data_IF_768775937294
#
_entry.id   IF_768775937294
#
_cell.length_a   1.000
_cell.length_b   1.000
_cell.length_c   1.000
_cell.angle_alpha   90.00
_cell.angle_beta   90.00
_cell.angle_gamma   90.00
#
_symmetry.space_group_name_H-M   'P 1'
#
loop_
_entity.id
_entity.type
_entity.pdbx_description
1 polymer ?
#
# COMPACT_ATOMS: atom_id res chain seq x y z
N UNK A 1 -14.87 9.54 -1.84
CA UNK A 1 -14.95 10.25 -0.44
C UNK A 1 -13.98 9.25 -0.01
N UNK A 2 -12.25 10.08 0.74
CA UNK A 2 -11.42 9.22 0.83
C UNK A 2 -11.53 8.45 2.86
N UNK A 3 -12.38 8.81 3.39
CA UNK A 3 -12.62 7.80 4.59
C UNK A 3 -13.05 6.39 4.30
N UNK A 4 -14.20 6.32 3.49
CA UNK A 4 -15.18 4.85 3.06
C UNK A 4 -13.31 3.73 2.94
N UNK A 5 -12.95 4.26 1.90
CA UNK A 5 -12.23 3.59 1.47
C UNK A 5 -10.59 3.29 2.08
N UNK A 6 -10.23 4.14 3.17
CA UNK A 6 -9.35 3.73 4.14
C UNK A 6 -10.20 2.33 5.10
N UNK A 7 -11.43 3.15 5.84
CA UNK A 7 -12.26 1.75 6.49
C UNK A 7 -12.61 0.99 5.53
N UNK A 8 -12.68 0.64 4.04
CA UNK A 8 -12.73 -0.54 3.66
C UNK A 8 -11.35 -1.13 3.43
N UNK A 9 -9.94 -0.96 3.35
CA UNK A 9 -9.12 -1.43 3.27
C UNK A 9 -8.85 -1.78 4.89
N UNK A 10 -8.99 -1.14 5.92
CA UNK A 10 -8.48 -1.74 7.13
C UNK A 10 -9.57 -2.89 7.29
N UNK A 11 -10.96 -3.05 7.14
CA UNK A 11 -11.85 -4.12 7.16
C UNK A 11 -11.56 -5.32 6.34
N UNK A 12 -10.87 -5.05 5.14
CA UNK A 12 -10.68 -5.96 4.02
C UNK A 12 -9.17 -6.73 5.01
N UNK A 13 -8.45 -6.14 5.25
CA UNK A 13 -7.06 -6.51 6.19
C UNK A 13 -7.49 -7.57 7.21
N UNK A 14 -8.59 -7.05 8.07
CA UNK A 14 -9.21 -7.88 9.55
C UNK A 14 -9.56 -8.95 9.41
N UNK A 15 -10.56 -8.50 7.98
CA UNK A 15 -10.87 -10.27 7.34
C UNK A 15 -10.57 -11.50 6.44
N UNK A 16 -9.07 -11.04 6.26
CA UNK A 16 -8.71 -11.87 5.35
C UNK A 16 -7.23 -11.90 6.03
N UNK A 17 -6.56 -11.57 7.19
CA UNK A 17 -5.66 -12.30 7.63
C UNK A 17 -5.78 -12.11 8.79
N UNK A 18 -4.56 -12.42 9.88
CA UNK A 18 -4.76 -12.58 11.52
C UNK A 18 -3.62 -10.74 11.98
N UNK A 19 -3.21 -10.26 10.77
CA UNK A 19 -2.67 -8.85 10.92
C UNK A 19 -3.69 -7.57 11.74
N UNK A 20 -3.09 -7.17 12.50
CA UNK A 20 -3.79 -6.20 13.61
C UNK A 20 -4.12 -5.14 12.69
N UNK A 21 -5.17 -4.37 12.27
CA UNK A 21 -5.20 -3.64 11.42
C UNK A 21 -6.49 -2.88 12.28
N UNK A 22 -6.60 -1.63 12.67
CA UNK A 22 -7.44 -0.39 13.63
C UNK A 22 -8.82 -1.50 13.48
N UNK A 23 -9.78 -1.78 14.39
CA UNK A 23 -11.16 -1.62 14.20
C UNK A 23 -12.01 -0.44 14.04
N UNK A 24 -12.91 -0.53 13.08
CA UNK A 24 -13.43 0.65 12.46
C UNK A 24 -14.55 1.06 13.33
N UNK A 25 -14.93 2.36 13.95
CA UNK A 25 -16.10 2.26 14.70
C UNK A 25 -17.27 3.00 14.11
N UNK A 26 -16.48 4.37 13.74
CA UNK A 26 -17.06 5.54 12.63
C UNK A 26 -16.52 5.89 11.40
N UNK A 27 -16.95 6.38 10.25
CA UNK A 27 -16.67 7.07 9.46
C UNK A 27 -17.69 8.45 8.73
N UNK A 28 -16.94 9.29 8.79
CA UNK A 28 -18.05 10.50 8.41
C UNK A 28 -17.29 12.08 8.09
N UNK A 29 -17.64 12.51 7.31
CA UNK A 29 -17.45 14.15 6.83
C UNK A 29 -18.16 15.02 7.95
N UNK A 30 -17.14 15.86 8.41
CA UNK A 30 -17.93 17.26 9.19
C UNK A 30 -16.75 18.39 8.79
N UNK A 31 -17.64 19.21 8.03
CA UNK A 31 -16.95 20.81 7.97
C UNK A 31 -16.07 20.52 6.43
N UNK A 32 -16.31 19.29 5.31
CA UNK A 32 -15.77 19.12 4.59
C UNK A 32 -14.61 18.33 5.08
N UNK A 33 -14.30 17.75 6.44
CA UNK A 33 -12.94 16.68 6.45
C UNK A 33 -13.32 15.80 6.87
N UNK A 34 -12.73 14.71 6.20
CA UNK A 34 -13.46 13.29 6.63
C UNK A 34 -12.50 12.55 7.90
N UNK A 35 -13.01 12.02 8.44
CA UNK A 35 -12.85 11.52 10.12
C UNK A 35 -13.05 9.97 9.82
N UNK A 36 -11.97 9.10 10.35
CA UNK A 36 -12.75 7.76 11.07
C UNK A 36 -12.10 7.91 12.45
N UNK A 37 -12.96 7.56 13.39
CA UNK A 37 -12.94 7.18 14.70
C UNK A 37 -12.58 5.59 14.66
N UNK A 38 -11.60 5.14 15.37
CA UNK A 38 -11.08 3.67 15.29
C UNK A 38 -10.68 3.34 16.33
N UNK A 39 -10.18 2.18 16.81
CA UNK A 39 -9.63 1.16 17.68
C UNK A 39 -8.27 2.23 17.92
N UNK A 40 -7.73 2.50 19.59
CA UNK A 40 -6.44 2.75 19.12
C UNK A 40 -5.40 1.47 19.94
N UNK A 41 -4.66 1.53 19.05
CA UNK A 41 -3.64 0.45 19.00
C UNK A 41 -2.96 0.58 19.91
N UNK A 42 -2.52 -0.18 21.54
CA UNK A 42 -1.62 0.47 22.02
C UNK A 42 0.04 0.19 21.52
N UNK A 43 0.88 0.34 21.85
CA UNK A 43 2.34 0.44 21.63
C UNK A 43 3.26 1.78 21.18
N UNK A 44 4.42 1.50 20.46
CA UNK A 44 4.96 2.46 20.08
C UNK A 44 5.46 2.37 18.89
N UNK A 45 5.37 3.17 18.17
CA UNK A 45 5.51 3.49 16.23
C UNK A 45 6.95 3.14 16.29
N UNK A 46 7.32 2.13 14.80
CA UNK A 46 8.51 1.30 14.69
C UNK A 46 9.44 2.62 14.31
N UNK A 47 8.76 4.25 13.65
CA UNK A 47 9.78 4.95 13.40
C UNK A 47 10.39 5.17 14.73
N UNK A 48 9.75 5.51 16.31
CA UNK A 48 10.40 5.81 17.28
C UNK A 48 11.58 4.79 17.99
N UNK A 49 11.17 3.43 17.73
CA UNK A 49 12.06 2.52 18.40
C UNK A 49 12.95 2.79 17.14
N UNK A 50 13.12 3.22 16.11
CA UNK A 50 13.94 3.21 15.21
C UNK A 50 15.06 3.95 15.67
N UNK A 51 14.25 4.95 16.04
CA UNK A 51 15.19 6.26 16.02
C UNK A 51 15.72 5.97 17.64
N UNK A 52 15.15 5.48 18.45
CA UNK A 52 16.71 5.31 19.95
C UNK A 52 17.59 4.13 19.52
N UNK A 53 17.36 3.46 18.07
CA UNK A 53 18.25 2.31 17.82
C UNK A 53 18.87 0.71 18.41
N UNK A 54 17.84 0.19 17.69
CA UNK A 54 17.16 -1.22 18.54
C UNK A 54 18.27 -1.92 18.25
N UNK A 55 18.43 -3.39 19.54
CA UNK A 55 19.76 -4.09 19.47
C UNK A 55 19.47 -4.98 18.04
N UNK A 56 20.64 -5.36 17.54
CA UNK A 56 20.68 -6.49 16.63
C UNK A 56 19.54 -7.66 16.57
N UNK A 57 19.28 -8.32 17.80
CA UNK A 57 18.11 -9.26 18.34
C UNK A 57 17.18 -9.05 18.07
N UNK A 58 16.71 -7.37 18.30
CA UNK A 58 15.17 -6.69 17.79
C UNK A 58 14.89 -6.50 16.27
N UNK A 59 16.27 -5.72 15.88
CA UNK A 59 16.02 -5.66 14.18
C UNK A 59 15.97 -7.06 13.29
N UNK A 60 16.17 -7.94 13.86
CA UNK A 60 15.53 -9.39 12.98
C UNK A 60 14.67 -9.78 13.47
N UNK A 61 14.29 -9.66 14.71
CA UNK A 61 12.85 -10.23 15.03
C UNK A 61 11.82 -8.81 13.96
N UNK A 62 11.75 -7.46 13.87
CA UNK A 62 11.23 -6.96 13.15
C UNK A 62 11.36 -7.34 12.21
N UNK A 63 12.31 -7.50 11.29
CA UNK A 63 12.30 -8.07 10.06
C UNK A 63 11.65 -8.75 9.54
N UNK A 64 11.92 -9.96 10.67
CA UNK A 64 11.45 -11.82 10.48
C UNK A 64 9.60 -10.96 10.42
N UNK A 65 8.95 -10.27 11.29
CA UNK A 65 7.38 -10.08 11.55
C UNK A 65 7.20 -9.07 10.25
N UNK A 66 8.32 -8.36 10.05
CA UNK A 66 7.52 -7.84 9.06
C UNK A 66 7.59 -8.11 7.69
N UNK A 67 7.99 -9.37 7.23
CA UNK A 67 8.36 -10.22 6.40
C UNK A 67 7.14 -10.86 6.15
N UNK A 68 6.41 -11.85 7.75
CA UNK A 68 5.65 -12.74 7.57
C UNK A 68 4.35 -11.73 7.51
N UNK A 69 3.70 -10.82 7.90
CA UNK A 69 2.93 -9.70 7.82
C UNK A 69 2.72 -9.35 6.20
N UNK A 70 3.58 -9.06 5.23
CA UNK A 70 3.81 -8.60 3.99
C UNK A 70 3.42 -9.83 2.83
N UNK A 71 4.19 -10.87 3.64
CA UNK A 71 3.61 -12.46 3.04
C UNK A 71 2.06 -12.76 2.96
N UNK A 72 1.98 -12.53 4.37
CA UNK A 72 0.67 -12.76 4.52
C UNK A 72 -0.20 -11.90 3.81
N UNK A 73 -0.19 -10.41 3.57
CA UNK A 73 -1.18 -9.44 2.57
C UNK A 73 -1.21 -9.83 1.53
N UNK A 74 0.10 -10.18 1.00
CA UNK A 74 0.16 -10.60 -0.64
C UNK A 74 -0.15 -12.16 -0.99
N UNK A 75 -0.81 -13.01 0.00
CA UNK A 75 -1.66 -14.49 0.01
C UNK A 75 -2.77 -14.15 -0.27
N UNK A 76 -3.02 -13.25 0.11
CA UNK A 76 -4.49 -12.85 -0.34
C UNK A 76 -4.75 -13.15 -2.18
N UNK A 77 -5.83 -13.82 -2.17
CA UNK A 77 -6.28 -14.40 -3.66
C UNK A 77 -7.24 -13.23 -3.89
N UNK A 78 -6.28 -12.48 -5.63
CA UNK A 78 -7.11 -11.26 -5.63
C UNK A 78 -9.10 -12.02 -6.38
N UNK A 79 -10.09 -11.40 -6.52
CA UNK A 79 -11.25 -12.20 -6.72
C UNK A 79 -11.41 -12.13 -8.40
N UNK A 80 -12.08 -13.22 -8.81
CA UNK A 80 -11.89 -13.58 -9.88
C UNK A 80 -12.23 -12.75 -11.11
N UNK A 81 -12.70 -11.83 -11.04
CA UNK A 81 -13.04 -10.54 -11.86
C UNK A 81 -12.35 -9.20 -11.86
N UNK A 82 -11.04 -9.49 -10.97
CA UNK A 82 -10.12 -8.26 -10.80
C UNK A 82 -9.55 -7.34 -11.73
N UNK A 83 -9.56 -5.98 -11.38
CA UNK A 83 -8.47 -5.18 -11.84
C UNK A 83 -7.54 -4.46 -11.18
N UNK A 84 -6.54 -3.95 -11.63
CA UNK A 84 -5.47 -3.19 -10.61
C UNK A 84 -6.26 -2.27 -10.19
N UNK A 85 -6.50 -2.02 -8.71
CA UNK A 85 -7.05 -1.06 -8.14
C UNK A 85 -7.23 -0.86 -6.54
N UNK A 86 -8.09 0.13 -6.06
CA UNK A 86 -8.25 -0.32 -4.74
C UNK A 86 -9.19 -1.50 -4.14
N UNK A 87 -9.41 -1.83 -2.65
CA UNK A 87 -10.13 -2.73 -2.42
C UNK A 87 -11.52 -3.10 -3.06
N UNK A 88 -12.08 -2.59 -2.71
CA UNK A 88 -13.29 -2.18 -3.93
C UNK A 88 -14.07 -2.09 -5.37
N UNK A 89 -12.46 -2.25 -6.11
CA UNK A 89 -12.26 -2.52 -7.29
C UNK A 89 -12.22 -0.28 -8.01
N UNK A 90 -12.06 -0.04 -7.32
CA UNK A 90 -12.24 1.62 -8.03
C UNK A 90 -10.73 2.38 -8.28
N UNK A 91 -10.53 3.22 -8.57
CA UNK A 91 -9.40 3.99 -8.88
C UNK A 91 -8.72 3.80 -7.90
N UNK A 92 -7.13 3.29 -7.53
CA UNK A 92 -6.09 3.66 -6.39
C UNK A 92 -5.69 5.45 -6.56
N UNK A 93 -6.07 5.94 -5.37
CA UNK A 93 -5.80 7.65 -4.70
C UNK A 93 -3.97 7.16 -4.48
N UNK A 94 -3.55 8.01 -5.13
CA UNK A 94 -2.20 8.20 -4.88
C UNK A 94 -1.75 9.92 -5.22
N UNK A 95 -1.66 10.48 -3.35
CA UNK A 95 -1.67 11.95 -3.27
C UNK A 95 0.20 12.29 -4.02
N UNK A 96 0.91 10.95 -3.89
CA UNK A 96 2.45 11.40 -4.48
C UNK A 96 2.23 11.68 -6.01
N UNK A 97 1.74 10.99 -6.87
CA UNK A 97 1.20 11.60 -8.04
C UNK A 97 0.55 12.84 -8.58
N UNK A 98 1.58 13.12 -9.22
CA UNK A 98 0.63 14.74 -10.41
C UNK A 98 -0.36 14.31 -10.67
N UNK A 99 -1.40 15.57 -10.57
CA UNK A 99 -2.93 15.24 -11.26
C UNK A 99 -2.70 14.62 -12.57
N UNK A 100 -4.11 13.10 -12.42
CA UNK A 100 -4.96 13.24 -11.28
C UNK A 100 -4.47 12.22 -10.47
N UNK A 101 -4.95 12.82 -8.83
CA UNK A 101 -4.64 12.17 -7.80
C UNK A 101 -5.30 10.66 -7.91
N UNK A 102 -5.78 10.32 -8.79
CA UNK A 102 -6.81 9.04 -8.87
C UNK A 102 -6.71 8.24 -10.37
N UNK A 103 -5.99 6.99 -10.36
CA UNK A 103 -5.30 6.38 -10.84
C UNK A 103 -6.34 5.09 -11.31
N UNK A 104 -6.69 4.61 -12.49
CA UNK A 104 -6.91 3.31 -12.63
C UNK A 104 -8.59 3.29 -12.68
N UNK A 105 -9.12 2.06 -12.08
CA UNK A 105 -8.90 0.68 -12.10
C UNK A 105 -8.43 0.19 -13.42
N UNK A 106 -7.18 -0.83 -13.66
CA UNK A 106 -6.66 -0.93 -14.69
C UNK A 106 -7.39 -2.37 -15.27
N UNK A 107 -7.41 -3.12 -16.15
CA UNK A 107 -7.42 -4.21 -16.52
C UNK A 107 -6.01 -5.30 -16.83
N UNK A 108 -5.16 -4.23 -17.41
CA UNK A 108 -3.45 -4.79 -17.47
C UNK A 108 -2.83 -4.31 -16.23
N UNK A 109 -1.46 -5.33 -15.99
CA UNK A 109 -0.06 -4.84 -15.58
C UNK A 109 0.51 -3.61 -16.43
N UNK A 110 0.40 -4.17 -18.35
CA UNK A 110 1.17 -2.85 -18.77
C UNK A 110 0.06 -1.40 -18.63
N UNK A 111 -0.90 -1.61 -19.11
CA UNK A 111 -1.98 -0.20 -18.54
C UNK A 111 -1.14 0.52 -17.64
N UNK A 112 -1.14 -0.21 -16.26
CA UNK A 112 -0.96 0.07 -14.51
C UNK A 112 0.44 0.82 -14.72
N UNK A 113 1.27 0.10 -15.80
CA UNK A 113 2.52 0.79 -15.44
C UNK A 113 2.87 1.67 -16.11
N UNK A 114 2.55 1.92 -17.43
CA UNK A 114 2.25 2.83 -18.34
C UNK A 114 1.99 4.13 -18.01
N UNK A 115 0.39 4.72 -17.05
CA UNK A 115 0.21 5.41 -16.43
C UNK A 115 0.94 5.81 -15.48
N UNK A 116 0.83 4.87 -14.74
CA UNK A 116 2.21 5.36 -13.49
C UNK A 116 3.57 5.72 -13.52
N UNK A 117 4.21 5.27 -14.83
CA UNK A 117 4.98 6.01 -15.58
C UNK A 117 4.65 7.91 -16.62
N UNK A 118 3.46 8.13 -15.81
CA UNK A 118 2.87 9.20 -16.80
C UNK A 118 2.99 9.22 -18.45
N UNK A 119 2.64 7.91 -19.01
CA UNK A 119 2.67 7.77 -20.21
C UNK A 119 4.45 6.96 -20.98
N UNK A 120 5.27 7.44 -19.89
CA UNK A 120 6.74 6.75 -20.51
C UNK A 120 7.17 5.43 -20.94
N UNK A 121 7.00 5.12 -21.71
CA UNK A 121 7.64 4.07 -22.54
C UNK A 121 8.66 4.13 -23.01
N UNK A 122 9.83 2.75 -23.20
CA UNK A 122 10.85 2.50 -24.11
C UNK A 122 11.10 3.60 -24.90
N UNK A 123 10.57 3.96 -26.07
CA UNK A 123 10.24 4.50 -27.74
C UNK A 123 10.19 6.18 -26.63
N UNK A 124 9.98 6.76 -25.74
CA UNK A 124 10.20 8.74 -25.31
C UNK A 124 10.33 8.82 -23.92
N UNK A 125 11.71 7.96 -23.25
CA UNK A 125 12.03 8.04 -22.17
C UNK A 125 12.67 9.48 -21.45
N UNK A 126 13.13 10.47 -23.27
CA UNK A 126 13.58 11.73 -22.61
C UNK A 126 15.51 11.34 -22.57
N UNK A 127 15.72 12.26 -21.22
CA UNK A 127 17.31 12.00 -21.27
C UNK A 127 17.23 12.28 -19.60
N UNK A 128 16.21 11.08 -19.04
CA UNK A 128 16.90 10.82 -17.83
C UNK A 128 17.42 9.72 -17.90
N UNK A 129 18.23 8.94 -17.02
CA UNK A 129 19.21 8.59 -16.91
C UNK A 129 18.89 6.81 -16.84
N UNK A 130 19.46 6.36 -17.45
CA UNK A 130 18.94 4.58 -17.18
C UNK A 130 17.67 4.09 -17.21
N UNK A 131 16.37 4.87 -17.50
CA UNK A 131 15.43 4.98 -17.75
C UNK A 131 14.29 4.11 -18.72
N UNK A 132 15.65 4.28 -19.23
CA UNK A 132 15.49 3.31 -21.25
C UNK A 132 15.93 2.06 -20.92
N UNK A 133 16.26 1.20 -19.43
CA UNK A 133 17.10 0.49 -19.37
C UNK A 133 15.91 -0.42 -18.80
N UNK A 134 15.49 0.41 -17.99
CA UNK A 134 13.87 -0.23 -16.49
C UNK A 134 13.17 0.04 -17.36
N UNK A 135 12.54 0.48 -18.30
CA UNK A 135 10.95 0.03 -19.17
C UNK A 135 10.89 -1.44 -19.48
N UNK A 136 11.87 -1.93 -19.75
CA UNK A 136 11.68 -3.35 -20.75
C UNK A 136 11.92 -4.08 -19.30
N UNK A 137 12.56 -3.73 -18.52
CA UNK A 137 12.48 -4.63 -17.15
C UNK A 137 11.07 -4.71 -16.66
N UNK A 138 10.37 -3.59 -15.79
CA UNK A 138 9.81 -3.64 -15.71
C UNK A 138 8.35 -4.53 -16.42
N UNK A 139 8.44 -4.17 -17.80
CA UNK A 139 7.21 -4.64 -18.80
C UNK A 139 7.14 -6.07 -18.72
N UNK A 140 9.07 -7.01 -18.77
CA UNK A 140 9.29 -8.18 -18.59
C UNK A 140 8.71 -8.32 -17.32
N UNK A 141 8.61 -8.27 -16.13
CA UNK A 141 8.33 -8.57 -14.71
C UNK A 141 6.64 -9.21 -15.07
N UNK A 142 6.84 -10.60 -14.79
CA UNK A 142 5.49 -11.30 -14.78
C UNK A 142 5.34 -11.04 -12.86
N UNK A 143 4.51 -10.20 -12.91
CA UNK A 143 4.36 -9.85 -11.33
C UNK A 143 2.68 -10.58 -11.04
N UNK A 144 2.59 -11.47 -10.30
CA UNK A 144 1.17 -11.78 -9.82
C UNK A 144 0.63 -10.39 -9.46
N UNK A 145 -0.67 -10.71 -9.64
CA UNK A 145 -1.40 -9.30 -8.90
C UNK A 145 -1.74 -9.75 -7.30
N UNK A 146 -1.30 -8.92 -6.32
CA UNK A 146 -0.96 -8.95 -4.86
C UNK A 146 -1.76 -8.00 -4.54
N UNK A 147 -2.42 -8.13 -3.21
CA UNK A 147 -2.96 -7.43 -2.65
C UNK A 147 -1.53 -6.64 -1.50
N UNK A 148 -1.14 -5.02 -1.19
CA UNK A 148 -0.32 -4.57 -0.36
C UNK A 148 -0.79 -3.21 -0.10
N UNK A 149 0.11 -2.56 1.04
CA UNK A 149 0.18 -1.52 1.67
C UNK A 149 0.46 -0.35 0.54
N UNK A 150 -0.13 0.48 0.30
CA UNK A 150 0.14 1.90 -0.57
C UNK A 150 1.48 2.97 0.29
N UNK A 151 1.35 2.63 0.93
CA UNK A 151 2.55 3.62 2.02
C UNK A 151 3.33 3.00 2.94
N UNK A 152 3.60 1.62 2.97
CA UNK A 152 4.42 1.29 4.11
C UNK A 152 5.15 1.71 4.72
N UNK A 153 5.76 2.45 5.60
CA UNK A 153 6.81 3.13 6.10
C UNK A 153 6.70 2.83 7.54
N UNK A 154 7.82 3.00 8.27
CA UNK A 154 7.63 2.75 9.77
C UNK A 154 6.85 4.07 10.57
N UNK A 155 6.50 4.93 10.11
CA UNK A 155 5.10 5.86 10.78
C UNK A 155 4.21 5.24 10.76
N UNK A 156 4.06 3.92 9.78
CA UNK A 156 2.50 3.07 9.91
C UNK A 156 2.43 1.98 10.07
N UNK A 157 3.86 1.28 11.46
CA UNK A 157 3.51 0.65 12.11
C UNK A 157 4.02 0.58 13.30
N UNK A 158 3.40 0.11 14.38
CA UNK A 158 2.79 0.05 15.93
C UNK A 158 3.60 -1.24 16.07
N UNK A 159 4.31 -1.19 17.28
CA UNK A 159 5.32 -2.69 17.80
C UNK A 159 4.74 -2.52 19.55
N UNK A 160 4.39 -3.85 20.01
CA UNK A 160 4.54 -3.67 21.23
C UNK A 160 5.92 -4.75 21.62
N UNK A 161 6.95 -4.02 22.59
CA UNK A 161 8.01 -4.66 23.20
C UNK A 161 7.45 -5.75 23.47
N UNK A 162 7.99 -7.07 23.80
CA UNK A 162 7.92 -7.89 24.76
C UNK A 162 8.70 -7.80 26.09
#
# INVERSE_FOLDING_TARGET
>A
MKHLRETEAMEFVRQNTSILAPKVFLAFTYRGSSYIVMEKIQGISLHDVLVEGPSAKLKTTLLRQLKEMINELRSIEPPHSFSIGDVNGTPDRHPRLSNPHYRGPYLTMKTFRLDFRNGIDASNTGYIPGLAEFVPVQDRASSKLVFTHGDLSSDNIIGHGD
#
